data_IF_936447045752
#
_entry.id   IF_936447045752
#
_cell.length_a   1.000
_cell.length_b   1.000
_cell.length_c   1.000
_cell.angle_alpha   90.00
_cell.angle_beta   90.00
_cell.angle_gamma   90.00
#
_symmetry.space_group_name_H-M   'P 1'
#
loop_
_entity.id
_entity.type
_entity.pdbx_description
1 polymer ?
#
# COMPACT_ATOMS: atom_id res chain seq x y z
N UNK A 1 51.43 -33.99 -64.54
CA UNK A 1 50.91 -34.21 -63.62
C UNK A 1 50.65 -33.61 -62.30
N UNK A 2 49.33 -32.34 -62.17
CA UNK A 2 49.28 -31.51 -61.37
C UNK A 2 48.00 -31.95 -61.25
N UNK A 3 47.85 -32.08 -59.46
CA UNK A 3 46.62 -32.31 -58.59
C UNK A 3 46.37 -30.93 -58.25
N UNK A 4 45.16 -30.59 -58.21
CA UNK A 4 44.47 -29.40 -57.43
C UNK A 4 44.15 -30.11 -55.73
N UNK A 5 44.92 -29.45 -55.24
CA UNK A 5 44.44 -29.12 -53.67
C UNK A 5 43.29 -28.23 -53.66
N UNK A 6 42.36 -29.10 -52.82
CA UNK A 6 40.67 -28.29 -52.57
C UNK A 6 40.42 -28.06 -51.24
N UNK A 7 40.54 -26.36 -51.15
CA UNK A 7 40.56 -25.74 -49.48
C UNK A 7 38.88 -25.77 -49.60
N UNK A 8 38.66 -26.92 -48.19
CA UNK A 8 37.46 -27.15 -47.54
C UNK A 8 37.46 -25.71 -46.52
N UNK A 9 36.88 -24.24 -47.10
CA UNK A 9 36.44 -24.02 -46.06
C UNK A 9 35.15 -23.74 -45.08
N UNK A 10 35.50 -24.30 -43.86
CA UNK A 10 34.08 -24.30 -42.88
C UNK A 10 34.50 -22.60 -42.34
N UNK A 11 32.64 -22.65 -42.85
CA UNK A 11 32.26 -21.98 -42.15
C UNK A 11 31.59 -21.68 -40.95
N UNK A 12 31.89 -21.63 -39.81
CA UNK A 12 31.53 -21.33 -38.33
C UNK A 12 30.22 -20.24 -38.12
N UNK A 13 29.05 -20.91 -38.55
CA UNK A 13 28.06 -20.16 -38.39
C UNK A 13 27.91 -20.47 -36.45
N UNK A 14 28.07 -19.02 -35.71
CA UNK A 14 28.00 -19.01 -34.83
C UNK A 14 26.41 -18.49 -34.42
N UNK A 15 25.65 -19.80 -33.82
CA UNK A 15 24.53 -19.90 -33.60
C UNK A 15 24.58 -18.53 -32.07
N UNK A 16 23.89 -17.84 -32.07
CA UNK A 16 23.87 -16.82 -31.02
C UNK A 16 22.54 -17.26 -30.35
N UNK A 17 22.53 -18.00 -29.66
CA UNK A 17 21.51 -18.12 -28.12
C UNK A 17 21.50 -16.85 -28.14
N UNK A 18 20.26 -16.48 -28.06
CA UNK A 18 19.86 -15.19 -26.94
C UNK A 18 18.91 -15.97 -26.32
N UNK A 19 19.58 -15.42 -24.88
CA UNK A 19 19.08 -15.91 -23.80
C UNK A 19 18.31 -14.79 -23.34
N UNK A 20 16.84 -15.14 -23.88
CA UNK A 20 15.79 -14.51 -23.09
C UNK A 20 15.88 -14.33 -22.07
N UNK A 21 16.12 -13.15 -21.65
CA UNK A 21 15.94 -13.01 -19.42
C UNK A 21 14.46 -13.11 -20.12
N UNK A 22 14.17 -14.03 -18.40
CA UNK A 22 12.58 -14.46 -18.51
C UNK A 22 12.60 -13.47 -17.26
N UNK A 23 11.52 -12.54 -18.25
CA UNK A 23 11.02 -11.41 -17.53
C UNK A 23 10.80 -11.94 -15.90
N UNK A 24 11.25 -11.28 -14.81
CA UNK A 24 11.20 -11.81 -14.01
C UNK A 24 10.05 -10.48 -13.39
N UNK A 25 9.19 -11.81 -12.18
CA UNK A 25 7.90 -10.98 -12.09
C UNK A 25 8.08 -10.42 -11.01
N UNK A 26 7.85 -9.31 -10.38
CA UNK A 26 8.85 -8.31 -8.97
C UNK A 26 6.99 -8.38 -8.39
N UNK A 27 7.15 -9.42 -7.24
CA UNK A 27 5.97 -8.88 -6.16
C UNK A 27 5.81 -8.48 -5.26
N UNK A 28 5.08 -7.49 -5.13
CA UNK A 28 4.62 -6.23 -4.35
C UNK A 28 3.69 -6.25 -3.26
N UNK A 29 3.71 -6.31 -1.87
CA UNK A 29 2.68 -6.39 -1.04
C UNK A 29 3.00 -4.90 -0.56
N UNK A 30 1.50 -4.62 -0.74
CA UNK A 30 1.34 -3.21 -0.46
C UNK A 30 -0.37 -2.64 0.55
N UNK A 31 -0.25 -1.71 1.38
CA UNK A 31 -1.03 -1.46 2.03
C UNK A 31 -2.23 -0.85 1.22
N UNK A 32 -3.71 -1.22 1.64
CA UNK A 32 -4.90 -1.19 0.38
C UNK A 32 -5.05 0.40 -0.51
N UNK A 33 -5.00 1.17 0.57
CA UNK A 33 -4.77 2.87 0.66
C UNK A 33 -4.00 3.17 -0.19
N UNK A 34 -2.60 1.91 -1.26
CA UNK A 34 -1.68 2.62 -2.18
C UNK A 34 -2.55 1.73 -3.33
N UNK A 35 -3.39 1.00 -3.16
CA UNK A 35 -4.09 0.15 -4.89
C UNK A 35 -3.50 1.06 -5.80
N UNK A 36 -4.61 2.86 -6.10
CA UNK A 36 -4.42 2.77 -6.92
C UNK A 36 -3.27 3.87 -7.39
N UNK A 37 -2.33 4.49 -6.30
CA UNK A 37 -1.17 5.08 -6.77
C UNK A 37 -0.12 4.00 -6.88
N UNK A 38 0.00 2.91 -6.92
CA UNK A 38 0.72 1.83 -6.76
C UNK A 38 0.22 0.72 -8.54
N UNK A 39 -1.08 0.74 -8.57
CA UNK A 39 -1.16 0.27 -10.28
C UNK A 39 -0.66 1.28 -11.37
N UNK A 40 -1.21 2.83 -10.57
CA UNK A 40 -0.24 3.71 -11.97
C UNK A 40 1.33 3.86 -11.56
N UNK A 41 2.20 3.40 -10.54
CA UNK A 41 3.51 3.06 -10.78
C UNK A 41 3.77 1.56 -11.07
N UNK A 42 3.00 0.91 -11.16
CA UNK A 42 3.58 -0.34 -11.76
C UNK A 42 3.54 -0.30 -13.02
N UNK A 43 2.44 0.22 -13.61
CA UNK A 43 2.58 0.62 -15.32
C UNK A 43 3.51 1.59 -15.54
N UNK A 44 4.00 2.26 -15.00
CA UNK A 44 5.53 3.61 -15.35
C UNK A 44 6.48 2.93 -15.15
N UNK A 45 6.28 1.67 -14.29
CA UNK A 45 7.71 1.54 -13.52
C UNK A 45 7.80 -0.04 -15.07
N UNK A 46 7.05 -0.61 -15.17
CA UNK A 46 7.05 -1.47 -16.79
C UNK A 46 7.54 -0.88 -17.92
N UNK A 47 6.81 0.38 -18.54
CA UNK A 47 7.43 1.00 -19.37
C UNK A 47 8.71 1.73 -19.97
N UNK A 48 9.41 1.68 -18.11
CA UNK A 48 10.82 2.08 -18.11
C UNK A 48 11.51 0.89 -18.02
N UNK A 49 11.25 -0.73 -17.86
CA UNK A 49 11.68 -1.75 -17.70
C UNK A 49 11.04 -2.81 -18.52
N UNK A 50 10.86 -2.78 -19.38
CA UNK A 50 9.76 -3.45 -20.61
C UNK A 50 10.13 -5.15 -20.51
N UNK A 51 10.98 -5.80 -19.64
CA UNK A 51 11.53 -6.89 -18.90
C UNK A 51 11.24 -7.33 -17.82
N UNK A 52 10.55 -6.17 -17.30
CA UNK A 52 9.82 -6.28 -15.54
C UNK A 52 8.01 -6.21 -15.52
N UNK A 53 7.45 -7.22 -14.59
CA UNK A 53 6.30 -7.47 -14.41
C UNK A 53 5.83 -7.11 -13.10
N UNK A 54 4.74 -6.62 -12.50
CA UNK A 54 4.96 -6.06 -11.47
C UNK A 54 4.07 -6.72 -10.91
N UNK A 55 3.41 -7.46 -10.15
CA UNK A 55 2.18 -7.96 -9.49
C UNK A 55 1.48 -7.66 -8.47
N UNK A 56 0.79 -6.74 -7.87
CA UNK A 56 0.46 -6.38 -6.66
C UNK A 56 -0.66 -7.26 -5.74
N UNK A 57 -0.31 -7.31 -4.32
CA UNK A 57 -1.37 -8.04 -3.33
C UNK A 57 -1.59 -6.62 -2.64
N UNK A 58 -2.84 -6.46 -2.54
CA UNK A 58 -3.25 -5.07 -1.74
C UNK A 58 -3.62 -5.81 -0.78
N UNK A 59 -3.82 -5.87 0.80
CA UNK A 59 -4.86 -5.40 1.80
C UNK A 59 -4.29 -5.30 2.71
N UNK A 60 -4.42 -5.11 4.51
CA UNK A 60 -4.26 -4.92 5.71
C UNK A 60 -2.74 -4.82 6.09
N UNK A 61 -2.16 -4.33 6.30
CA UNK A 61 -0.35 -4.02 6.20
C UNK A 61 -0.08 -5.47 7.53
N UNK A 62 -0.44 -5.51 8.23
CA UNK A 62 -0.59 -6.62 9.39
C UNK A 62 -0.29 -8.23 8.66
N UNK A 63 -1.70 -8.08 7.89
CA UNK A 63 -1.97 -9.11 7.47
C UNK A 63 -0.74 -9.60 6.10
N UNK A 64 -0.44 -8.25 5.69
CA UNK A 64 0.42 -8.38 4.68
C UNK A 64 1.89 -9.17 5.19
N UNK A 65 2.23 -8.56 6.20
CA UNK A 65 3.30 -8.72 7.08
C UNK A 65 3.01 -10.40 7.89
N UNK A 66 1.79 -10.78 8.05
CA UNK A 66 1.90 -12.17 8.28
C UNK A 66 1.92 -13.25 6.95
N UNK A 67 1.29 -13.03 5.97
CA UNK A 67 1.57 -13.75 5.08
C UNK A 67 3.19 -14.10 4.43
N UNK A 68 4.13 -12.83 4.63
CA UNK A 68 5.95 -12.60 4.55
C UNK A 68 6.27 -13.48 5.50
N UNK A 69 5.45 -13.50 7.10
CA UNK A 69 6.39 -14.32 7.60
C UNK A 69 6.05 -15.55 7.68
N UNK A 70 4.98 -16.30 6.89
CA UNK A 70 4.48 -17.38 6.34
C UNK A 70 5.19 -17.83 5.40
N UNK A 71 6.44 -17.02 4.90
CA UNK A 71 6.58 -17.29 3.45
C UNK A 71 6.11 -16.77 2.21
N UNK A 72 5.11 -16.02 2.29
CA UNK A 72 4.85 -16.08 1.24
C UNK A 72 6.33 -15.40 0.33
N UNK A 73 5.87 -15.40 -1.34
CA UNK A 73 6.69 -15.14 -2.40
C UNK A 73 6.60 -13.43 -2.35
N UNK A 74 7.17 -12.29 -1.71
CA UNK A 74 7.01 -11.15 -2.06
C UNK A 74 8.57 -10.71 -2.01
N UNK A 75 8.66 -9.77 -2.71
CA UNK A 75 9.94 -9.03 -2.99
C UNK A 75 10.11 -7.55 -2.50
N UNK A 76 8.90 -6.77 -2.66
CA UNK A 76 9.01 -5.56 -2.01
C UNK A 76 7.50 -5.56 -0.81
N UNK A 77 7.88 -5.21 0.45
CA UNK A 77 6.79 -4.63 1.42
C UNK A 77 6.65 -3.09 1.04
N UNK A 78 5.30 -2.70 1.50
CA UNK A 78 4.55 -0.98 1.65
C UNK A 78 3.98 -1.19 2.66
N UNK A 79 3.99 -0.35 3.91
CA UNK A 79 3.21 -0.07 5.07
C UNK A 79 2.56 0.70 4.91
N UNK A 80 1.08 1.28 5.28
CA UNK A 80 0.99 2.17 5.93
C UNK A 80 0.67 2.61 7.26
N UNK A 81 1.93 2.45 7.81
CA UNK A 81 2.56 2.70 9.00
C UNK A 81 3.84 2.40 9.62
N UNK A 82 4.44 2.82 10.55
CA UNK A 82 5.53 2.38 10.92
C UNK A 82 5.52 1.29 11.93
N UNK A 83 4.41 0.95 12.34
CA UNK A 83 4.73 0.15 13.32
C UNK A 83 4.57 -1.46 12.78
N UNK A 84 4.14 -1.87 11.27
CA UNK A 84 4.02 -2.68 11.34
C UNK A 84 5.40 -2.65 10.37
N UNK A 85 5.78 -1.71 10.01
CA UNK A 85 7.53 -2.08 9.22
C UNK A 85 8.18 -2.44 10.76
N UNK A 86 8.44 -1.65 11.66
CA UNK A 86 9.15 -2.21 12.48
C UNK A 86 9.32 -3.71 13.04
N UNK A 87 7.72 -4.34 13.69
CA UNK A 87 7.55 -6.04 13.56
C UNK A 87 8.41 -6.43 12.36
N UNK A 88 7.87 -5.96 11.14
CA UNK A 88 9.08 -6.74 9.83
C UNK A 88 10.17 -6.70 9.70
N UNK A 89 11.09 -5.98 10.73
CA UNK A 89 12.46 -5.69 10.79
C UNK A 89 12.69 -6.54 12.09
N UNK A 90 11.75 -6.47 13.10
CA UNK A 90 11.94 -7.12 14.14
C UNK A 90 12.36 -8.62 13.88
N UNK A 91 11.26 -8.74 13.02
CA UNK A 91 11.14 -10.62 12.23
C UNK A 91 11.94 -11.30 11.47
N UNK A 92 13.09 -9.94 10.99
CA UNK A 92 13.97 -10.34 10.51
C UNK A 92 13.64 -10.35 8.76
N UNK A 93 12.20 -10.03 8.52
CA UNK A 93 11.80 -10.68 7.64
C UNK A 93 12.18 -9.26 5.76
N UNK A 94 12.56 -8.23 6.24
CA UNK A 94 13.05 -7.14 5.86
C UNK A 94 14.61 -7.17 5.39
N UNK A 95 15.17 -6.66 4.19
CA UNK A 95 16.57 -6.32 3.92
C UNK A 95 16.91 -5.21 4.47
N UNK A 96 17.62 -5.27 5.49
CA UNK A 96 18.35 -4.31 6.43
C UNK A 96 18.83 -3.33 5.39
N UNK A 97 19.00 -2.14 5.99
CA UNK A 97 19.14 -0.77 5.25
C UNK A 97 18.34 -0.76 3.69
N UNK A 98 17.06 -1.13 3.47
CA UNK A 98 16.52 -0.62 2.19
C UNK A 98 14.93 0.04 3.07
N UNK A 99 14.73 -0.37 3.98
CA UNK A 99 13.40 0.64 4.51
C UNK A 99 13.66 1.80 4.28
N UNK A 100 12.75 2.84 3.99
CA UNK A 100 12.54 4.06 3.41
C UNK A 100 11.11 4.50 3.75
N UNK A 101 10.79 5.88 4.19
CA UNK A 101 9.53 6.33 4.38
C UNK A 101 9.42 7.31 2.55
N UNK A 102 7.80 6.89 2.24
CA UNK A 102 7.87 7.54 0.57
C UNK A 102 6.39 8.46 0.24
N UNK A 103 5.64 8.35 1.23
CA UNK A 103 4.64 9.36 1.18
C UNK A 103 4.00 9.70 2.35
N UNK A 104 3.38 10.34 2.96
CA UNK A 104 1.97 10.27 4.18
C UNK A 104 0.82 10.69 3.81
N UNK A 105 -0.06 10.57 4.63
CA UNK A 105 -1.58 10.63 4.62
C UNK A 105 -1.84 11.43 6.10
N UNK A 106 -3.11 11.40 6.01
CA UNK A 106 -4.17 12.12 6.52
C UNK A 106 -5.14 11.02 7.38
N UNK A 107 -5.73 10.94 8.57
CA UNK A 107 -6.50 10.05 9.12
C UNK A 107 -8.15 11.51 8.98
N UNK A 108 -9.14 10.65 8.24
CA UNK A 108 -10.48 11.54 8.35
C UNK A 108 -11.38 10.62 8.47
N UNK A 109 -12.54 11.66 8.91
CA UNK A 109 -14.04 10.70 9.37
C UNK A 109 -14.54 10.93 7.88
N UNK A 110 -15.08 10.09 7.45
CA UNK A 110 -16.33 10.55 6.35
C UNK A 110 -17.67 9.98 6.96
N UNK A 111 -18.77 9.96 5.84
CA UNK A 111 -20.20 9.68 5.82
C UNK A 111 -20.76 9.45 4.41
N UNK A 112 -21.78 8.85 4.37
CA UNK A 112 -21.95 8.41 2.52
C UNK A 112 -22.24 10.13 2.57
N UNK A 113 -22.22 9.91 0.81
CA UNK A 113 -22.48 11.48 0.55
C UNK A 113 -24.33 12.57 0.64
N UNK A 114 -24.81 11.65 0.94
CA UNK A 114 -26.36 11.91 1.27
C UNK A 114 -26.79 11.94 2.70
N UNK A 115 -25.68 11.74 3.27
CA UNK A 115 -25.91 11.74 4.96
C UNK A 115 -26.32 13.48 5.44
N UNK A 116 -27.22 13.46 6.32
CA UNK A 116 -27.30 14.69 7.07
C UNK A 116 -26.34 14.86 7.93
N UNK A 117 -25.89 13.52 9.02
CA UNK A 117 -25.20 13.68 9.48
C UNK A 117 -23.89 14.84 10.13
N UNK A 118 -24.02 15.33 11.20
CA UNK A 118 -23.00 16.45 11.42
C UNK A 118 -21.98 15.63 12.23
N UNK A 119 -20.68 15.80 12.06
CA UNK A 119 -19.88 15.40 12.75
C UNK A 119 -18.47 16.33 12.92
N UNK A 120 -18.51 17.29 14.17
CA UNK A 120 -17.64 18.52 14.12
C UNK A 120 -16.38 17.82 14.40
N UNK A 121 -16.86 16.78 16.18
CA UNK A 121 -15.59 16.15 16.86
C UNK A 121 -16.18 15.00 17.07
N UNK A 122 -14.86 14.80 18.12
CA UNK A 122 -15.00 12.93 18.28
C UNK A 122 -16.06 12.70 18.67
N UNK A 123 -16.34 13.46 19.76
CA UNK A 123 -17.43 13.42 20.78
C UNK A 123 -18.61 12.86 19.95
N UNK A 124 -18.79 13.42 18.81
CA UNK A 124 -20.01 13.70 17.83
C UNK A 124 -20.25 12.00 17.22
N UNK A 125 -19.81 11.58 17.78
CA UNK A 125 -19.77 9.72 17.77
C UNK A 125 -20.23 8.91 18.33
N UNK A 126 -20.78 9.92 19.49
CA UNK A 126 -21.21 9.02 20.03
C UNK A 126 -22.66 9.28 20.36
N UNK A 127 -23.34 9.78 19.14
CA UNK A 127 -24.73 10.68 19.20
C UNK A 127 -25.38 9.17 18.90
N UNK A 128 -26.66 8.87 18.88
CA UNK A 128 -27.69 8.42 18.94
C UNK A 128 -28.00 7.63 17.86
N UNK A 129 -27.72 8.73 16.51
CA UNK A 129 -27.91 8.87 15.10
C UNK A 129 -26.61 8.10 14.76
N UNK A 130 -25.27 7.34 15.47
CA UNK A 130 -24.64 6.95 14.48
C UNK A 130 -24.24 5.36 15.35
N UNK A 131 -24.73 4.66 14.61
CA UNK A 131 -25.01 3.06 15.29
C UNK A 131 -23.78 2.16 15.29
N UNK A 132 -23.32 2.36 13.62
CA UNK A 132 -21.92 1.85 13.48
C UNK A 132 -21.27 2.75 12.68
N UNK A 133 -19.96 2.60 13.11
CA UNK A 133 -18.45 2.97 12.68
C UNK A 133 -17.40 1.85 12.21
N UNK A 134 -17.81 2.14 10.66
CA UNK A 134 -16.62 1.22 10.24
C UNK A 134 -15.28 1.70 10.56
N UNK A 135 -14.36 0.87 11.32
CA UNK A 135 -13.18 1.30 11.87
C UNK A 135 -12.23 -0.52 11.09
N UNK A 136 -11.22 -0.16 10.59
CA UNK A 136 -9.71 -1.10 10.51
C UNK A 136 -9.54 -1.82 11.63
N UNK A 137 -10.05 -3.37 11.75
CA UNK A 137 -9.05 -4.10 12.97
C UNK A 137 -7.80 -3.39 13.25
N UNK A 138 -7.94 -2.99 14.55
CA UNK A 138 -6.83 -1.96 14.93
C UNK A 138 -5.37 -3.19 15.23
N UNK A 139 -5.60 -4.16 15.36
CA UNK A 139 -4.74 -5.30 15.57
C UNK A 139 -4.34 -5.40 14.34
N UNK A 140 -4.27 -5.43 13.40
CA UNK A 140 -3.86 -5.63 12.09
C UNK A 140 -3.94 -5.18 11.06
N UNK A 141 -4.71 -4.01 11.18
CA UNK A 141 -5.03 -2.36 9.98
C UNK A 141 -4.63 -1.31 10.35
N UNK A 142 -3.79 -0.72 9.91
CA UNK A 142 -2.85 0.63 10.16
C UNK A 142 -3.91 1.77 10.53
N UNK A 143 -5.05 2.04 9.69
CA UNK A 143 -5.82 3.15 9.84
C UNK A 143 -6.47 2.57 11.49
N UNK A 144 -7.14 1.74 11.62
CA UNK A 144 -7.61 1.23 12.90
C UNK A 144 -7.01 1.33 13.89
N UNK A 145 -5.30 1.39 14.08
CA UNK A 145 -4.32 1.42 14.91
C UNK A 145 -4.74 2.91 15.55
N UNK A 146 -4.43 3.94 14.45
CA UNK A 146 -4.35 5.28 14.29
C UNK A 146 -5.53 5.93 14.86
N UNK A 147 -7.11 5.04 14.17
CA UNK A 147 -8.33 5.52 14.98
C UNK A 147 -8.45 5.02 16.82
N UNK A 148 -8.31 4.01 16.99
CA UNK A 148 -7.97 3.83 17.83
C UNK A 148 -7.30 4.49 19.00
N UNK A 149 -6.17 4.68 18.75
CA UNK A 149 -5.56 5.65 19.50
C UNK A 149 -5.87 7.13 19.83
N UNK A 150 -6.38 7.82 18.41
CA UNK A 150 -6.63 9.43 18.71
C UNK A 150 -8.08 9.16 19.20
N UNK A 151 -8.87 7.92 19.17
CA UNK A 151 -9.98 7.69 19.96
C UNK A 151 -9.92 7.62 21.95
N UNK A 152 -9.14 6.55 21.96
CA UNK A 152 -8.20 6.86 23.77
C UNK A 152 -7.63 7.99 23.79
N UNK A 153 -7.28 8.36 23.33
CA UNK A 153 -6.10 9.54 23.70
C UNK A 153 -7.10 10.62 23.86
N UNK A 154 -8.29 10.77 23.12
CA UNK A 154 -9.61 11.57 23.49
C UNK A 154 -10.42 11.67 24.62
N UNK A 155 -10.24 10.13 25.13
CA UNK A 155 -11.70 9.65 26.01
C UNK A 155 -12.73 8.43 25.69
N UNK A 156 -12.94 8.85 23.78
CA UNK A 156 -13.72 8.62 23.47
C UNK A 156 -14.11 6.84 23.13
N UNK A 157 -12.75 6.32 23.16
CA UNK A 157 -12.63 4.66 22.39
C UNK A 157 -14.24 3.91 23.38
N UNK A 158 -14.19 3.96 24.96
CA UNK A 158 -14.97 2.88 25.45
C UNK A 158 -16.14 3.35 24.55
N UNK A 159 -17.30 4.76 24.26
CA UNK A 159 -18.08 4.95 24.02
C UNK A 159 -18.59 4.43 22.88
N UNK A 160 -17.31 4.56 21.82
CA UNK A 160 -17.39 4.32 20.37
C UNK A 160 -17.05 2.56 20.10
N UNK A 161 -16.24 1.90 20.66
CA UNK A 161 -15.80 0.48 20.44
C UNK A 161 -16.81 -0.61 20.57
N UNK A 162 -18.73 -0.37 21.21
CA UNK A 162 -19.72 -1.41 21.24
C UNK A 162 -20.32 -1.07 19.59
N UNK A 163 -20.19 0.59 18.95
CA UNK A 163 -20.40 0.56 17.59
C UNK A 163 -19.75 0.40 16.40
N UNK A 164 -18.27 -0.12 16.77
CA UNK A 164 -17.33 -0.63 15.64
C UNK A 164 -17.68 -1.93 15.20
N UNK A 165 -17.74 -1.76 13.57
CA UNK A 165 -18.09 -2.42 12.71
C UNK A 165 -16.34 -2.79 12.03
N UNK A 166 -15.36 -3.68 12.85
CA UNK A 166 -14.02 -4.28 12.45
C UNK A 166 -14.18 -4.01 10.66
N UNK A 167 -12.88 -3.67 9.83
CA UNK A 167 -13.04 -3.88 8.49
C UNK A 167 -11.29 -4.23 8.77
N UNK A 168 -11.42 -5.61 7.48
CA UNK A 168 -9.48 -6.07 7.30
C UNK A 168 -9.00 -4.96 6.42
N UNK A 169 -9.50 -4.32 6.19
CA UNK A 169 -8.58 -3.25 5.33
C UNK A 169 -9.42 -1.78 5.45
N UNK A 170 -8.46 -0.74 4.98
CA UNK A 170 -9.49 0.82 4.84
C UNK A 170 -10.18 1.00 3.65
N UNK A 171 -10.24 -0.34 2.96
CA UNK A 171 -11.09 -0.07 1.08
C UNK A 171 -12.51 -0.46 1.64
N UNK A 172 -12.38 -1.68 2.46
CA UNK A 172 -13.73 -2.48 3.33
C UNK A 172 -14.46 -1.11 4.38
N UNK A 173 -13.72 -0.43 4.94
CA UNK A 173 -14.33 0.51 5.71
C UNK A 173 -14.83 1.83 4.84
N UNK A 174 -13.73 2.14 3.46
CA UNK A 174 -14.59 3.28 2.38
C UNK A 174 -15.74 2.65 1.84
N UNK A 175 -15.93 0.99 1.50
CA UNK A 175 -16.98 0.47 0.58
C UNK A 175 -18.08 0.34 1.40
N UNK A 176 -18.28 0.10 2.97
CA UNK A 176 -19.69 0.03 3.89
C UNK A 176 -20.03 1.17 4.02
N UNK A 177 -19.34 2.01 4.34
CA UNK A 177 -19.50 3.75 4.00
C UNK A 177 -20.45 4.47 3.09
N UNK A 178 -19.74 4.04 2.06
CA UNK A 178 -20.31 4.12 0.57
C UNK A 178 -21.47 3.78 -0.06
N UNK A 179 -21.87 2.82 0.85
CA UNK A 179 -23.10 1.75 0.60
C UNK A 179 -24.41 2.46 1.70
N UNK A 180 -23.14 3.26 2.48
CA UNK A 180 -24.66 3.37 3.75
C UNK A 180 -24.91 2.25 4.83
N UNK A 181 -23.89 1.24 4.44
CA UNK A 181 -24.19 0.20 5.20
C UNK A 181 -23.67 0.10 7.14
N UNK A 182 -22.84 1.42 6.98
CA UNK A 182 -22.36 2.49 8.66
C UNK A 182 -22.72 3.76 8.58
N UNK A 183 -23.11 4.55 9.35
CA UNK A 183 -22.99 5.78 9.46
C UNK A 183 -21.59 6.67 9.36
N UNK A 184 -20.79 6.23 9.65
CA UNK A 184 -19.48 7.00 9.39
C UNK A 184 -18.18 5.46 9.59
N UNK A 185 -17.19 6.22 9.03
CA UNK A 185 -15.83 5.52 8.61
C UNK A 185 -14.76 6.11 8.91
N UNK A 186 -13.74 5.85 9.82
CA UNK A 186 -11.92 6.58 9.62
C UNK A 186 -11.51 5.53 7.82
N UNK A 187 -11.03 6.39 7.64
CA UNK A 187 -9.69 6.12 6.45
C UNK A 187 -9.16 7.49 6.23
N UNK A 188 -8.21 7.15 5.15
CA UNK A 188 -7.30 8.21 5.09
C UNK A 188 -8.31 9.05 4.09
N UNK A 189 -7.54 10.46 3.99
CA UNK A 189 -7.81 11.30 3.37
C UNK A 189 -7.93 11.22 1.97
N UNK A 190 -6.79 10.40 1.44
CA UNK A 190 -6.44 9.51 -0.16
C UNK A 190 -7.68 8.72 -0.36
N UNK A 191 -7.97 7.71 0.40
CA UNK A 191 -9.16 6.79 0.07
C UNK A 191 -10.90 7.36 0.16
N UNK A 192 -10.94 8.48 0.80
CA UNK A 192 -11.90 9.29 0.21
C UNK A 192 -12.24 10.13 -0.64
N UNK A 193 -10.79 10.52 -1.22
CA UNK A 193 -10.61 10.95 -2.59
C UNK A 193 -11.26 10.27 -3.94
N UNK A 194 -11.23 9.12 -3.60
CA UNK A 194 -11.65 8.15 -4.95
C UNK A 194 -12.96 8.35 -4.79
N UNK A 195 -13.60 8.15 -3.85
CA UNK A 195 -15.31 8.14 -4.12
C UNK A 195 -15.99 9.41 -3.46
N UNK A 196 -15.32 10.60 -4.50
CA UNK A 196 -16.17 11.92 -4.01
C UNK A 196 -17.55 12.30 -4.30
N UNK A 197 -18.20 11.34 -5.09
CA UNK A 197 -20.01 11.57 -5.39
C UNK A 197 -20.32 10.21 -4.97
N UNK A 198 -19.58 9.51 -3.54
CA UNK A 198 -20.32 8.48 -2.77
C UNK A 198 -19.92 9.00 -1.36
N UNK A 199 -18.54 9.57 -0.82
CA UNK A 199 -18.71 9.84 0.45
C UNK A 199 -18.39 11.34 0.59
N UNK A 200 -18.45 12.16 1.86
CA UNK A 200 -17.77 13.01 2.14
C UNK A 200 -17.31 13.16 3.77
N UNK A 201 -16.03 13.66 3.40
CA UNK A 201 -15.25 14.10 4.66
C UNK A 201 -16.51 14.74 5.55
N UNK A 202 -16.01 14.57 6.84
CA UNK A 202 -16.99 15.55 7.74
C UNK A 202 -15.95 15.59 9.37
N UNK A 203 -14.59 15.00 9.30
CA UNK A 203 -13.52 15.62 9.96
C UNK A 203 -12.28 15.28 9.38
N UNK A 204 -11.56 16.03 9.24
CA UNK A 204 -9.56 15.46 9.38
C UNK A 204 -9.28 15.59 11.25
N UNK A 205 -8.88 14.18 11.03
CA UNK A 205 -8.75 13.92 12.75
C UNK A 205 -7.28 13.78 12.85
N UNK A 206 -6.68 15.01 13.72
CA UNK A 206 -5.13 15.33 13.98
C UNK A 206 -4.78 13.67 14.63
N UNK A 207 -3.23 13.25 13.97
CA UNK A 207 -3.34 12.05 14.89
C UNK A 207 -1.42 12.73 15.65
N UNK A 208 -1.44 12.01 16.77
CA UNK A 208 0.07 12.35 17.53
C UNK A 208 1.11 12.48 17.04
N UNK A 209 1.40 11.78 15.80
CA UNK A 209 2.64 11.11 14.98
C UNK A 209 2.33 11.36 13.31
N UNK A 210 2.88 11.83 12.79
CA UNK A 210 2.61 12.06 11.22
C UNK A 210 1.95 10.65 10.79
N UNK A 211 1.45 10.15 9.63
CA UNK A 211 1.04 9.00 9.16
C UNK A 211 1.99 8.70 7.94
N UNK A 212 3.30 8.11 8.52
CA UNK A 212 3.69 7.87 7.64
C UNK A 212 4.29 6.49 6.84
N UNK A 213 4.04 6.28 5.54
CA UNK A 213 4.32 5.48 4.63
C UNK A 213 5.83 4.89 4.56
N UNK A 214 6.41 3.10 5.09
CA UNK A 214 7.34 2.99 4.60
C UNK A 214 7.59 1.79 3.75
N UNK A 215 8.60 1.66 3.23
CA UNK A 215 8.50 0.63 2.01
C UNK A 215 10.20 -0.15 2.46
N UNK A 216 9.91 -1.21 2.13
CA UNK A 216 11.42 -2.40 2.13
C UNK A 216 11.29 -3.59 1.35
N UNK A 217 12.49 -3.60 0.59
CA UNK A 217 12.96 -4.97 0.31
C UNK A 217 12.56 -6.02 1.21
N UNK A 218 12.05 -6.72 0.77
CA UNK A 218 12.05 -8.57 1.49
C UNK A 218 13.56 -8.93 1.22
N UNK A 219 13.74 -9.75 2.28
CA UNK A 219 15.09 -10.29 2.82
C UNK A 219 14.42 -11.96 2.35
N UNK A 220 15.74 -12.41 1.12
CA UNK A 220 15.42 -13.84 0.66
C UNK A 220 14.40 -13.17 -0.64
N UNK A 221 13.74 -12.12 -0.70
CA UNK A 221 14.06 -11.78 -2.55
C UNK A 221 14.42 -12.85 -3.60
N UNK A 222 14.08 -12.64 -4.82
CA UNK A 222 14.98 -13.79 -5.58
C UNK A 222 15.32 -13.12 -6.52
N UNK A 223 15.16 -11.29 -6.52
CA UNK A 223 15.76 -10.22 -7.40
C UNK A 223 16.06 -9.26 -6.76
N UNK A 224 16.67 -9.08 -5.57
CA UNK A 224 17.19 -7.90 -4.65
C UNK A 224 18.03 -7.10 -5.33
N UNK A 225 18.19 -6.88 -6.93
CA UNK A 225 18.68 -5.42 -7.74
C UNK A 225 17.16 -5.00 -8.18
N UNK A 226 16.66 -6.00 -8.65
CA UNK A 226 14.87 -5.58 -9.17
C UNK A 226 13.89 -4.68 -7.95
N UNK A 227 13.97 -5.34 -6.39
CA UNK A 227 13.41 -4.77 -5.81
C UNK A 227 13.52 -4.06 -5.03
N UNK A 228 15.64 -3.68 -5.21
CA UNK A 228 15.86 -1.87 -4.80
C UNK A 228 15.47 -1.18 -5.92
N UNK A 229 16.12 -1.34 -6.94
CA UNK A 229 15.10 -0.69 -8.00
C UNK A 229 14.14 -0.01 -8.18
N UNK A 230 13.00 -0.85 -7.66
CA UNK A 230 11.78 -0.68 -7.61
C UNK A 230 11.56 0.40 -6.66
N UNK A 231 11.95 0.20 -5.56
CA UNK A 231 11.83 1.26 -4.51
C UNK A 231 12.37 2.39 -4.56
N UNK A 232 13.92 2.51 -5.54
CA UNK A 232 14.43 4.02 -6.04
C UNK A 232 13.13 4.61 -6.95
N UNK A 233 12.59 3.97 -7.45
CA UNK A 233 11.72 4.54 -8.70
C UNK A 233 10.21 4.78 -8.34
N UNK A 234 9.97 4.34 -6.92
CA UNK A 234 8.72 4.61 -5.75
C UNK A 234 8.91 6.20 -5.52
N UNK A 235 10.26 5.92 -5.13
CA UNK A 235 10.54 7.45 -4.11
C UNK A 235 11.40 8.67 -5.83
N UNK A 236 11.32 8.06 -6.67
CA UNK A 236 11.82 9.25 -7.46
C UNK A 236 10.81 10.64 -7.93
N UNK A 237 11.30 11.50 -9.06
CA UNK A 237 10.41 12.34 -8.92
C UNK A 237 8.76 12.13 -10.50
N UNK A 238 9.29 10.50 -10.69
CA UNK A 238 8.02 10.14 -11.22
C UNK A 238 6.69 9.47 -10.56
N UNK A 239 7.56 8.71 -9.49
CA UNK A 239 6.99 8.10 -8.52
C UNK A 239 5.91 9.14 -7.78
N UNK A 240 6.59 10.42 -7.05
CA UNK A 240 6.33 11.58 -6.11
C UNK A 240 5.22 11.99 -7.20
N UNK A 241 5.35 12.60 -8.41
CA UNK A 241 4.00 13.54 -9.19
C UNK A 241 3.07 12.28 -9.16
N UNK A 242 2.91 10.70 -9.16
CA UNK A 242 1.63 10.00 -9.39
C UNK A 242 1.04 9.67 -7.75
N UNK A 243 1.95 10.06 -6.67
CA UNK A 243 1.51 10.12 -5.76
C UNK A 243 0.77 11.29 -5.02
N UNK A 244 1.21 12.22 -5.64
CA UNK A 244 0.76 13.46 -5.25
C UNK A 244 -0.38 13.89 -6.10
N UNK A 245 -0.63 12.98 -7.35
CA UNK A 245 -2.23 13.20 -7.89
C UNK A 245 -3.03 12.33 -7.71
N UNK A 246 -2.81 11.31 -6.54
CA UNK A 246 -3.56 10.82 -5.54
C UNK A 246 -3.83 11.49 -4.04
N UNK A 247 -3.35 12.55 -4.01
CA UNK A 247 -3.48 13.04 -2.52
C UNK A 247 -2.77 12.79 -1.75
N UNK A 248 -1.59 11.99 -1.41
CA UNK A 248 -0.75 11.96 -0.44
C UNK A 248 0.45 12.91 -0.68
N UNK A 249 1.14 13.11 0.43
CA UNK A 249 1.98 14.34 1.14
C UNK A 249 3.32 13.65 0.85
N UNK A 250 4.17 14.62 0.67
CA UNK A 250 5.80 13.98 0.76
C UNK A 250 5.99 13.49 1.84
N UNK A 251 6.74 12.84 2.46
CA UNK A 251 7.13 12.29 3.86
C UNK A 251 8.14 13.43 5.03
#
# INVERSE_FOLDING_TARGET
MYRPLMQVTIALLALQFGVSAMAADLIVSAAASLTNAFTDIGHEYERAHPDAKVIFNFAGSGQLLQQIAKGAPVDVFASADQETMDKAEAEKVVEAGTRADFVRNSLVIVVPIHSTLSVASLNDLTKSEIRHIAIGNPESVPVGRYSKAVLTASGHWNAVEPRVVNTQNVRQSLDYVSRGEVEAAFVYRTDAAILPDKVRIVLEVPTQKPILYPIAAIRGSGDKAVAKDFIAFVRSNAGTKIFQKYGFGKP
#
